data_IF_480955641804
#
_entry.id   IF_480955641804
#
_cell.length_a   1.000
_cell.length_b   1.000
_cell.length_c   1.000
_cell.angle_alpha   90.00
_cell.angle_beta   90.00
_cell.angle_gamma   90.00
#
_symmetry.space_group_name_H-M   'P 1'
#
loop_
_entity.id
_entity.type
_entity.pdbx_description
1 polymer ?
#
# COMPACT_ATOMS: atom_id res chain seq x y z
N UNK A 1 -17.93 12.69 8.12
CA UNK A 1 -18.71 11.71 9.22
C UNK A 1 -18.58 9.74 8.40
N UNK A 2 -17.48 9.58 8.34
CA UNK A 2 -16.74 8.15 7.84
C UNK A 2 -15.93 7.67 8.81
N UNK A 3 -16.18 7.33 9.76
CA UNK A 3 -14.96 7.15 10.60
C UNK A 3 -15.25 5.76 11.47
N UNK A 4 -16.48 5.51 11.81
CA UNK A 4 -16.94 4.38 12.76
C UNK A 4 -17.29 3.23 11.49
N UNK A 5 -17.84 3.14 10.07
CA UNK A 5 -17.45 1.64 8.98
C UNK A 5 -16.30 1.45 8.86
N UNK A 6 -15.07 2.01 8.54
CA UNK A 6 -13.75 1.87 8.25
C UNK A 6 -13.23 0.73 9.26
N UNK A 7 -13.60 1.43 10.40
CA UNK A 7 -12.78 0.48 11.85
C UNK A 7 -13.84 -0.75 11.87
N UNK A 8 -15.16 -1.22 11.73
CA UNK A 8 -15.62 -2.64 12.28
C UNK A 8 -15.03 -3.58 10.88
N UNK A 9 -14.82 -3.05 9.77
CA UNK A 9 -14.76 -3.67 8.54
C UNK A 9 -13.26 -4.35 8.97
N UNK A 10 -12.29 -3.73 10.10
CA UNK A 10 -11.00 -3.84 10.39
C UNK A 10 -10.74 -5.14 11.20
N UNK A 11 -12.65 -5.33 11.85
CA UNK A 11 -12.23 -6.06 12.91
C UNK A 11 -12.80 -7.67 13.01
N UNK A 12 -13.63 -8.01 12.01
CA UNK A 12 -14.19 -8.94 11.39
C UNK A 12 -13.41 -9.96 10.37
N UNK A 13 -12.58 -9.06 9.60
CA UNK A 13 -11.69 -9.74 8.54
C UNK A 13 -10.09 -9.78 9.13
N UNK A 14 -9.99 -11.70 9.32
CA UNK A 14 -8.50 -11.95 10.33
C UNK A 14 -7.59 -11.36 8.43
N UNK A 15 -6.51 -10.71 8.56
CA UNK A 15 -5.96 -10.32 7.46
C UNK A 15 -4.94 -11.16 7.46
N UNK A 16 -4.78 -12.02 5.82
CA UNK A 16 -3.90 -12.91 5.74
C UNK A 16 -2.43 -11.70 5.34
N UNK A 17 -1.70 -13.37 6.04
CA UNK A 17 0.12 -12.80 6.13
C UNK A 17 0.38 -11.94 4.83
N UNK A 18 1.00 -11.11 5.37
CA UNK A 18 1.56 -10.20 3.79
C UNK A 18 2.29 -11.72 2.66
N UNK A 19 3.21 -11.85 3.39
CA UNK A 19 3.74 -13.17 2.66
C UNK A 19 2.82 -14.13 1.78
N UNK A 20 1.99 -14.42 2.70
CA UNK A 20 0.74 -15.40 1.91
C UNK A 20 0.13 -14.80 0.25
N UNK A 21 -0.05 -13.98 0.97
CA UNK A 21 -1.03 -12.91 -0.16
C UNK A 21 0.05 -12.26 -1.23
N UNK A 22 1.06 -11.87 -0.75
CA UNK A 22 1.94 -12.06 -2.05
C UNK A 22 2.47 -13.18 -2.96
N UNK A 23 2.18 -14.28 -2.48
CA UNK A 23 2.66 -15.48 -3.49
C UNK A 23 1.66 -16.26 -4.12
N UNK A 24 0.07 -16.02 -3.35
CA UNK A 24 -1.37 -16.07 -4.12
C UNK A 24 -1.50 -15.20 -5.23
N UNK A 25 -1.24 -14.34 -4.88
CA UNK A 25 -1.45 -13.20 -6.15
C UNK A 25 -0.15 -12.64 -7.36
N UNK A 26 0.72 -13.47 -7.01
CA UNK A 26 2.06 -13.45 -7.36
C UNK A 26 2.44 -11.69 -7.69
N UNK A 27 2.32 -11.20 -6.68
CA UNK A 27 3.12 -9.92 -6.19
C UNK A 27 4.43 -10.04 -6.24
N UNK A 28 5.29 -9.00 -6.78
CA UNK A 28 6.47 -9.03 -6.93
C UNK A 28 7.01 -8.69 -5.21
N UNK A 29 8.11 -8.76 -5.42
CA UNK A 29 9.23 -9.11 -3.89
C UNK A 29 9.15 -7.26 -3.46
N UNK A 30 9.68 -6.88 -4.15
CA UNK A 30 9.85 -4.58 -4.35
C UNK A 30 9.69 -4.63 -5.15
N UNK A 31 8.83 -3.04 -5.08
CA UNK A 31 8.12 -2.14 -6.21
C UNK A 31 9.44 -1.41 -6.37
N UNK A 32 9.33 -0.57 -7.18
CA UNK A 32 9.96 0.56 -7.95
C UNK A 32 9.13 1.68 -8.14
N UNK A 33 9.07 3.02 -7.25
CA UNK A 33 8.47 4.52 -7.45
C UNK A 33 8.92 5.20 -7.62
N UNK A 34 8.63 6.33 -8.71
CA UNK A 34 9.18 7.09 -9.27
C UNK A 34 7.83 8.28 -8.53
N UNK A 35 8.70 9.22 -7.50
CA UNK A 35 7.90 10.25 -6.45
C UNK A 35 8.10 12.17 -7.08
N UNK A 36 6.91 12.28 -7.42
CA UNK A 36 7.36 13.89 -7.48
C UNK A 36 6.42 14.62 -6.36
N UNK A 37 6.90 15.43 -6.03
CA UNK A 37 6.19 16.67 -5.03
C UNK A 37 5.75 17.51 -5.99
N UNK A 38 4.23 18.21 -5.95
CA UNK A 38 3.49 18.95 -6.40
C UNK A 38 3.68 20.49 -5.92
N UNK A 39 3.47 21.53 -6.39
CA UNK A 39 3.95 22.70 -5.89
C UNK A 39 2.45 22.93 -4.24
N UNK A 40 1.28 22.63 -4.69
CA UNK A 40 0.15 22.55 -3.59
C UNK A 40 0.49 21.45 -2.58
N UNK A 41 1.58 20.65 -2.82
CA UNK A 41 2.20 19.82 -1.78
C UNK A 41 2.00 18.57 -1.51
N UNK A 42 1.31 17.71 -2.63
CA UNK A 42 0.86 16.58 -2.82
C UNK A 42 1.82 15.41 -3.34
N UNK A 43 2.36 14.60 -2.60
CA UNK A 43 2.94 13.50 -3.61
C UNK A 43 2.11 13.20 -4.53
N UNK A 44 2.85 12.49 -6.32
CA UNK A 44 1.87 12.34 -7.31
C UNK A 44 3.29 11.02 -7.15
N UNK A 45 2.67 9.73 -7.34
CA UNK A 45 3.52 8.55 -7.35
C UNK A 45 3.08 7.61 -8.74
N UNK A 46 3.78 7.32 -9.50
CA UNK A 46 4.24 6.65 -10.92
C UNK A 46 4.99 5.13 -10.51
N UNK A 47 4.11 4.19 -11.18
CA UNK A 47 5.13 2.85 -10.76
C UNK A 47 5.45 2.54 -12.86
N UNK A 48 6.92 3.01 -12.85
CA UNK A 48 7.71 2.45 -14.10
C UNK A 48 7.81 1.07 -14.79
N UNK A 49 7.23 0.14 -13.28
CA UNK A 49 7.28 -1.59 -13.65
C UNK A 49 5.46 -1.90 -14.43
N UNK A 50 4.54 -1.04 -13.95
CA UNK A 50 3.16 -1.40 -13.60
C UNK A 50 2.50 -0.17 -14.53
N UNK A 51 2.58 0.53 -15.86
CA UNK A 51 2.20 1.09 -16.75
C UNK A 51 0.73 1.04 -16.33
N UNK A 52 0.26 2.77 -16.43
CA UNK A 52 -1.20 3.02 -15.43
C UNK A 52 -1.48 2.80 -14.17
N UNK A 53 -0.68 2.64 -13.21
CA UNK A 53 -0.07 2.91 -11.80
C UNK A 53 -0.38 3.52 -11.39
N UNK A 54 -0.87 5.02 -11.15
CA UNK A 54 -0.61 6.24 -10.56
C UNK A 54 -1.61 6.72 -9.30
N UNK A 55 -1.02 6.70 -8.59
CA UNK A 55 -1.97 7.60 -6.81
C UNK A 55 -1.05 8.17 -5.99
N UNK A 56 -1.80 9.30 -5.32
CA UNK A 56 -1.47 10.52 -4.73
C UNK A 56 -1.78 10.54 -3.71
N UNK A 57 -0.93 11.08 -2.37
CA UNK A 57 -1.29 11.47 -1.31
C UNK A 57 -0.89 13.04 -0.72
N UNK A 58 -1.29 13.18 0.28
CA UNK A 58 -0.71 14.24 0.71
C UNK A 58 -0.36 14.70 2.19
N UNK A 59 -0.21 13.11 2.50
CA UNK A 59 0.98 12.88 3.61
C UNK A 59 1.80 11.67 3.58
N UNK A 60 2.83 11.69 3.94
CA UNK A 60 3.70 10.48 3.81
C UNK A 60 3.35 9.03 4.06
N UNK A 61 2.05 9.00 5.49
CA UNK A 61 1.90 8.04 5.58
C UNK A 61 0.17 7.69 5.19
N UNK A 62 -0.22 8.81 4.17
CA UNK A 62 -1.06 8.11 3.20
C UNK A 62 -0.59 7.72 2.16
N UNK A 63 0.29 8.30 1.74
CA UNK A 63 1.52 7.65 0.30
C UNK A 63 1.69 6.23 0.73
N UNK A 64 1.94 5.58 1.59
CA UNK A 64 2.04 4.25 2.09
C UNK A 64 0.35 3.36 1.97
N UNK A 65 -0.27 4.16 1.98
CA UNK A 65 -1.72 3.36 2.61
C UNK A 65 -2.07 3.46 1.07
N UNK A 66 -1.80 4.29 -0.09
CA UNK A 66 -2.70 4.73 -1.50
C UNK A 66 -1.29 3.91 -2.27
N UNK A 67 -0.34 3.79 -1.92
CA UNK A 67 0.51 2.58 -2.76
C UNK A 67 0.14 1.63 -2.56
N UNK A 68 -0.12 0.83 -1.72
CA UNK A 68 -0.71 -0.25 -1.14
C UNK A 68 -1.82 -1.01 -1.69
N UNK A 69 -2.93 0.29 -1.82
CA UNK A 69 -4.07 0.12 -2.38
C UNK A 69 -4.18 -0.30 -4.51
N UNK A 70 -3.53 1.05 -4.61
CA UNK A 70 -3.17 1.00 -5.88
C UNK A 70 -2.13 -0.38 -6.66
N UNK A 71 -1.35 -0.75 -5.57
CA UNK A 71 -1.25 -2.58 -5.70
C UNK A 71 -1.87 -3.40 -5.88
N UNK A 72 -2.77 -3.40 -4.78
CA UNK A 72 -3.62 -4.55 -4.67
C UNK A 72 -4.33 -4.55 -5.28
N UNK A 73 -5.13 -3.90 -6.16
CA UNK A 73 -6.03 -3.04 -6.63
C UNK A 73 -5.54 -3.40 -8.23
N UNK A 74 -4.32 -2.90 -8.61
CA UNK A 74 -3.44 -3.72 -10.23
C UNK A 74 -3.38 -4.69 -9.98
N UNK A 75 -3.40 -5.72 -9.10
CA UNK A 75 -3.04 -7.19 -8.75
C UNK A 75 -4.72 -8.16 -8.94
N UNK A 76 -5.86 -7.08 -8.77
CA UNK A 76 -7.22 -7.67 -8.14
C UNK A 76 -6.96 -8.26 -7.34
N UNK A 77 -6.36 -8.17 -6.21
CA UNK A 77 -6.58 -8.52 -4.55
C UNK A 77 -7.13 -7.74 -3.67
N UNK A 78 -8.23 -8.58 -3.50
CA UNK A 78 -9.43 -8.14 -2.82
C UNK A 78 -9.26 -7.57 -1.37
N UNK A 79 -9.57 -6.52 -1.07
CA UNK A 79 -9.03 -5.35 0.13
C UNK A 79 -9.11 -6.10 1.49
N UNK A 80 -10.36 -7.55 1.31
CA UNK A 80 -10.87 -8.02 3.00
C UNK A 80 -10.28 -9.03 3.15
N UNK A 81 -8.51 -9.34 2.19
CA UNK A 81 -7.23 -10.11 1.89
C UNK A 81 -6.25 -9.48 2.81
N UNK A 82 -5.66 -8.39 2.58
CA UNK A 82 -4.60 -7.43 2.84
C UNK A 82 -5.23 -5.82 2.56
N UNK A 83 -4.23 -5.34 3.41
CA UNK A 83 -4.48 -3.67 3.31
C UNK A 83 -3.33 -3.16 3.30
N UNK A 84 -2.40 -4.08 3.82
CA UNK A 84 -0.83 -3.30 3.17
C UNK A 84 0.27 -4.58 3.50
N UNK A 85 0.78 -4.45 2.16
CA UNK A 85 1.60 -5.37 2.00
C UNK A 85 2.87 -5.40 1.51
N UNK A 86 3.55 -4.02 0.95
CA UNK A 86 4.58 -3.12 1.56
C UNK A 86 4.58 -2.17 2.46
N UNK A 87 5.79 -2.43 3.61
CA UNK A 87 6.12 -1.75 4.58
C UNK A 87 6.85 -0.45 4.26
N UNK A 88 7.55 -0.86 3.11
CA UNK A 88 8.60 -0.04 2.73
C UNK A 88 8.77 0.64 1.10
N UNK A 89 9.09 1.38 0.86
CA UNK A 89 8.79 1.66 -1.06
C UNK A 89 10.49 2.45 -0.90
N UNK A 90 10.49 1.92 -1.92
CA UNK A 90 11.89 2.68 -2.62
C UNK A 90 11.95 3.22 -3.79
N UNK A 91 12.42 4.88 -3.49
CA UNK A 91 12.27 5.70 -4.36
C UNK A 91 13.68 6.55 -4.55
N UNK A 92 14.15 6.04 -5.43
CA UNK A 92 15.39 6.32 -6.12
C UNK A 92 16.54 5.84 -5.52
N UNK A 93 17.00 6.82 -4.34
CA UNK A 93 18.38 6.72 -3.43
C UNK A 93 17.28 6.32 -1.96
N UNK A 94 16.57 6.66 -1.82
CA UNK A 94 15.53 6.98 -0.81
C UNK A 94 14.70 5.89 -0.56
N UNK A 95 14.34 5.32 0.85
CA UNK A 95 13.84 4.65 1.51
C UNK A 95 12.54 5.13 2.53
N UNK A 96 11.35 5.18 2.10
CA UNK A 96 10.34 5.60 2.88
C UNK A 96 9.92 4.32 3.67
N UNK A 97 9.62 4.06 5.10
CA UNK A 97 9.32 3.17 5.79
C UNK A 97 8.13 3.35 6.46
N UNK A 98 7.12 2.42 6.30
CA UNK A 98 5.90 2.70 7.39
C UNK A 98 6.11 2.19 9.15
N UNK A 99 5.73 3.60 9.44
CA UNK A 99 5.77 2.97 11.20
C UNK A 99 4.70 2.70 12.04
N UNK A 100 3.88 2.08 11.15
CA UNK A 100 2.59 1.41 11.84
C UNK A 100 2.37 0.09 12.19
N UNK A 101 2.70 -0.85 13.21
CA UNK A 101 2.53 -2.15 13.62
C UNK A 101 1.77 -2.63 12.17
N UNK A 102 2.65 -3.83 11.62
CA UNK A 102 1.99 -4.32 10.75
C UNK A 102 1.22 -5.41 11.77
N UNK A 103 0.31 -5.61 11.59
CA UNK A 103 -1.14 -6.99 12.36
C UNK A 103 -0.94 -7.75 11.71
N UNK A 104 0.32 -8.41 11.20
CA UNK A 104 0.49 -9.88 11.08
C UNK A 104 -0.29 -10.66 12.20
N UNK A 105 -1.04 -11.49 12.41
CA UNK A 105 -1.44 -12.24 12.72
C UNK A 105 -0.58 -13.41 13.06
N UNK A 106 0.00 -13.07 14.39
CA UNK A 106 1.02 -14.30 14.89
C UNK A 106 0.53 -15.74 15.06
N UNK A 107 1.22 -16.39 14.47
CA UNK A 107 0.71 -17.49 14.70
C UNK A 107 1.36 -18.30 15.61
#
# INVERSE_FOLDING_TARGET
>A
MISLLQSAFRTIFTREDPLQVKHEYKLPESINFSLRVTPDGWFVVTMPDHPGLITEANSHQGLIEMVNDAVLTYYDVPKRKADIVYDHLNVGDTVIQYQGQLQTARA
#
